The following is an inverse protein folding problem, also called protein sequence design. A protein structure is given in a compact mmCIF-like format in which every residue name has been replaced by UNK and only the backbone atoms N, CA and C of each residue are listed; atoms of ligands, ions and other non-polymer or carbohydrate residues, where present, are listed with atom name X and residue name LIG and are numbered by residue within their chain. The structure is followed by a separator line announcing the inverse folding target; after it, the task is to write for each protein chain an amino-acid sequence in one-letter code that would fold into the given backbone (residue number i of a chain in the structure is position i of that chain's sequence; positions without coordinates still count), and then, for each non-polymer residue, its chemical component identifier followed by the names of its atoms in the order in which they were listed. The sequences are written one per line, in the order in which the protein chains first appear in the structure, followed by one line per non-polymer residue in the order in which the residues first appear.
data_IF_219673263668
#
_entry.id   IF_219673263668
#
_cell.length_a   1.000
_cell.length_b   1.000
_cell.length_c   1.000
_cell.angle_alpha   90.00
_cell.angle_beta   90.00
_cell.angle_gamma   90.00
#
_symmetry.space_group_name_H-M   'P 1'
#
loop_
_entity.id
_entity.type
_entity.pdbx_description
1 polymer ?
#
# COMPACT_ATOMS: atom_id res chain seq x y z
N UNK A 1 6.64 -15.79 34.23
CA UNK A 1 7.60 -14.95 33.71
C UNK A 1 6.97 -13.66 35.54
N UNK A 2 7.78 -13.40 36.33
CA UNK A 2 7.97 -12.67 37.07
C UNK A 2 9.03 -11.21 36.74
N UNK A 3 8.54 -10.49 37.56
CA UNK A 3 9.07 -9.17 37.19
C UNK A 3 10.82 -9.21 36.85
N UNK A 4 11.66 -10.29 37.90
CA UNK A 4 12.82 -10.43 37.58
C UNK A 4 12.85 -11.55 36.11
N UNK A 5 12.23 -11.73 35.78
CA UNK A 5 12.82 -12.57 34.91
C UNK A 5 12.24 -11.65 33.08
N UNK A 6 11.77 -11.12 33.24
CA UNK A 6 11.27 -10.44 32.03
C UNK A 6 12.93 -10.20 31.15
N UNK A 7 12.44 -10.52 29.48
CA UNK A 7 13.61 -11.14 29.05
C UNK A 7 12.53 -10.32 27.61
N UNK A 8 13.21 -9.77 26.82
CA UNK A 8 12.93 -9.09 25.71
C UNK A 8 12.78 -10.50 24.77
N UNK A 9 12.10 -10.62 23.26
CA UNK A 9 12.30 -11.60 22.55
C UNK A 9 13.46 -11.08 21.76
N UNK A 10 14.41 -12.51 21.23
CA UNK A 10 15.64 -11.87 21.09
C UNK A 10 15.31 -11.26 19.45
N UNK A 11 16.50 -10.18 19.30
CA UNK A 11 16.36 -8.81 17.89
C UNK A 11 15.66 -8.22 18.26
N UNK A 12 14.31 -7.80 19.05
CA UNK A 12 13.52 -6.77 19.22
C UNK A 12 13.97 -5.92 19.94
N UNK A 13 14.92 -5.90 20.79
CA UNK A 13 15.56 -4.71 21.03
C UNK A 13 17.21 -4.84 20.21
N UNK A 14 17.55 -3.19 19.85
CA UNK A 14 19.25 -3.12 19.30
C UNK A 14 19.75 -2.09 20.22
N UNK A 15 21.14 -2.00 20.46
CA UNK A 15 21.60 -0.80 21.23
C UNK A 15 21.98 -0.12 20.52
N UNK A 16 21.31 1.67 21.04
CA UNK A 16 21.55 3.13 20.05
C UNK A 16 23.14 3.23 19.83
N UNK A 17 23.34 3.35 17.83
CA UNK A 17 24.55 4.19 18.17
C UNK A 17 24.75 4.88 18.99
N UNK A 18 25.72 5.09 19.49
CA UNK A 18 26.55 6.24 20.74
C UNK A 18 27.97 6.59 20.56
N UNK A 19 27.35 7.40 19.35
CA UNK A 19 28.79 8.88 18.50
C UNK A 19 29.69 9.38 19.50
N UNK A 20 30.58 9.67 19.11
CA UNK A 20 31.38 10.73 20.05
C UNK A 20 31.91 10.17 21.44
N UNK A 21 32.08 8.76 20.99
CA UNK A 21 32.50 8.08 22.51
C UNK A 21 33.49 7.16 22.21
N UNK A 22 35.04 8.10 22.13
CA UNK A 22 36.28 7.19 22.22
C UNK A 22 36.44 7.00 20.62
N UNK A 23 37.70 6.43 20.10
CA UNK A 23 37.99 6.21 19.22
C UNK A 23 37.91 4.62 18.58
N UNK A 24 38.26 3.55 19.96
CA UNK A 24 37.38 2.61 19.73
C UNK A 24 36.49 1.91 18.98
N UNK A 25 35.21 2.63 19.16
CA UNK A 25 34.08 2.75 18.77
C UNK A 25 34.05 2.83 16.94
N UNK A 26 34.48 3.20 16.71
CA UNK A 26 34.93 4.20 15.06
C UNK A 26 34.52 5.26 14.81
N UNK A 27 33.94 6.24 15.67
CA UNK A 27 32.91 6.78 15.32
C UNK A 27 33.66 8.28 16.63
N UNK A 28 34.36 7.90 17.41
CA UNK A 28 34.59 9.28 17.94
C UNK A 28 34.93 10.75 17.38
N UNK A 29 36.52 10.98 16.62
CA UNK A 29 36.54 12.43 16.48
C UNK A 29 35.57 13.03 15.20
N UNK A 30 35.25 12.44 14.53
CA UNK A 30 34.30 13.13 13.45
C UNK A 30 33.08 12.62 13.48
N UNK A 31 32.36 11.93 14.45
CA UNK A 31 30.80 11.49 14.30
C UNK A 31 30.64 10.07 13.40
N UNK A 32 31.87 9.87 12.46
CA UNK A 32 30.98 9.35 11.09
C UNK A 32 30.71 10.53 9.96
N UNK A 33 30.80 11.83 10.08
CA UNK A 33 31.08 12.76 9.20
C UNK A 33 31.74 12.91 8.68
N UNK A 34 33.15 12.80 8.67
CA UNK A 34 34.52 12.90 8.20
C UNK A 34 34.64 14.40 8.93
N UNK A 35 36.00 15.00 7.49
CA UNK A 35 36.80 16.23 7.91
C UNK A 35 35.93 17.17 7.21
N UNK A 36 35.96 18.49 7.73
CA UNK A 36 35.21 19.67 7.04
C UNK A 36 34.28 19.63 6.42
N UNK A 37 33.99 20.89 5.61
CA UNK A 37 32.83 20.89 4.55
C UNK A 37 31.32 21.08 5.26
N UNK A 38 30.35 21.88 4.34
CA UNK A 38 29.06 21.84 4.96
C UNK A 38 28.70 21.03 5.58
N UNK A 39 28.36 19.34 5.15
CA UNK A 39 27.88 18.72 5.46
C UNK A 39 28.89 18.36 6.93
N UNK A 40 29.59 18.57 7.42
CA UNK A 40 30.56 17.95 8.73
C UNK A 40 29.72 19.02 9.71
N UNK A 41 29.39 20.25 9.57
CA UNK A 41 28.87 20.85 10.45
C UNK A 41 27.17 21.30 10.90
N UNK A 42 27.15 21.68 12.32
CA UNK A 42 25.75 21.68 13.21
C UNK A 42 24.73 22.34 12.06
N UNK A 43 23.66 21.81 12.13
CA UNK A 43 22.42 22.21 11.17
C UNK A 43 23.12 21.88 9.59
N UNK A 44 24.19 21.57 9.29
CA UNK A 44 24.95 21.15 7.42
C UNK A 44 24.00 20.65 6.94
N UNK A 45 24.04 20.61 5.82
CA UNK A 45 23.64 20.12 4.51
C UNK A 45 23.02 20.46 3.71
N UNK A 46 22.27 20.33 2.65
CA UNK A 46 21.86 21.31 1.57
C UNK A 46 20.45 20.22 1.57
N UNK A 47 19.32 21.13 1.13
CA UNK A 47 18.01 20.74 0.84
C UNK A 47 17.97 19.83 0.38
N UNK A 48 16.60 18.23 0.23
CA UNK A 48 16.33 17.66 -0.61
C UNK A 48 16.34 18.19 -1.79
N UNK A 49 16.79 17.55 -3.27
CA UNK A 49 16.48 18.37 -4.49
C UNK A 49 17.05 19.66 -4.54
N UNK A 50 18.56 19.93 -3.91
CA UNK A 50 19.15 20.79 -4.79
C UNK A 50 20.10 20.06 -5.22
N UNK A 51 21.04 20.83 -6.71
CA UNK A 51 21.75 19.93 -7.35
C UNK A 51 23.13 20.99 -7.50
N UNK A 52 22.83 21.19 -6.45
CA UNK A 52 24.53 22.34 -6.59
C UNK A 52 24.66 23.34 -7.68
N UNK A 53 23.11 24.31 -7.96
CA UNK A 53 23.03 25.36 -8.89
C UNK A 53 22.49 24.76 -10.12
N UNK A 54 22.62 23.75 -10.49
CA UNK A 54 22.20 23.55 -11.27
C UNK A 54 20.53 23.08 -11.64
N UNK A 55 19.64 23.66 -12.47
CA UNK A 55 18.19 23.62 -12.21
C UNK A 55 17.88 22.35 -11.92
N UNK A 56 16.74 22.17 -10.68
CA UNK A 56 16.68 20.84 -10.71
C UNK A 56 16.01 19.93 -11.60
N UNK A 57 15.56 18.31 -10.94
CA UNK A 57 14.76 17.60 -11.96
C UNK A 57 13.24 18.14 -12.01
N UNK A 58 12.67 18.56 -10.71
CA UNK A 58 11.45 18.76 -10.52
C UNK A 58 11.05 20.38 -11.50
N UNK A 59 11.83 21.13 -11.92
CA UNK A 59 12.14 22.13 -12.50
C UNK A 59 12.20 22.16 -13.98
N UNK A 60 13.17 21.01 -14.56
CA UNK A 60 13.07 20.76 -16.13
C UNK A 60 12.33 19.94 -16.55
N UNK A 61 11.60 19.13 -15.99
CA UNK A 61 10.45 18.21 -16.58
C UNK A 61 9.15 19.55 -16.37
N UNK A 62 8.20 19.25 -17.61
CA UNK A 62 7.01 20.05 -17.48
C UNK A 62 5.80 19.65 -16.56
N UNK A 63 5.29 20.71 -15.77
CA UNK A 63 3.93 19.73 -15.51
C UNK A 63 3.59 19.63 -16.68
N UNK A 64 2.52 18.27 -16.05
CA UNK A 64 1.16 17.79 -16.75
C UNK A 64 0.04 17.17 -16.51
N UNK A 65 -1.09 17.22 -16.90
CA UNK A 65 -2.24 17.10 -16.08
C UNK A 65 -3.16 17.81 -15.11
N UNK A 66 -4.23 17.26 -15.35
CA UNK A 66 -4.68 18.12 -14.07
C UNK A 66 -5.70 17.07 -13.22
N UNK A 67 -6.26 17.44 -11.98
CA UNK A 67 -6.87 16.59 -11.23
C UNK A 67 -8.11 16.56 -11.17
N UNK A 68 -8.78 15.44 -11.85
CA UNK A 68 -10.66 15.29 -11.40
C UNK A 68 -11.06 15.33 -10.66
N UNK A 69 -12.01 16.62 -9.82
CA UNK A 69 -12.02 16.50 -8.30
C UNK A 69 -13.57 15.76 -8.37
N UNK A 70 -14.42 15.04 -9.15
CA UNK A 70 -15.47 14.39 -9.66
C UNK A 70 -15.00 12.91 -10.06
N UNK A 71 -13.55 12.73 -9.99
CA UNK A 71 -13.32 11.47 -10.58
C UNK A 71 -13.93 10.25 -9.65
N UNK A 72 -14.07 9.39 -10.07
CA UNK A 72 -15.15 8.21 -9.03
C UNK A 72 -14.05 7.20 -9.04
N UNK A 73 -14.21 6.71 -7.72
CA UNK A 73 -12.95 5.83 -7.65
C UNK A 73 -14.32 4.22 -6.94
N UNK A 74 -13.82 3.33 -7.52
CA UNK A 74 -14.48 2.10 -7.05
C UNK A 74 -13.77 1.08 -6.04
N UNK A 75 -14.28 0.41 -5.38
CA UNK A 75 -13.55 -0.72 -4.45
C UNK A 75 -13.49 -1.34 -5.62
N UNK A 76 -12.38 -1.83 -6.24
CA UNK A 76 -11.76 -3.30 -6.99
C UNK A 76 -11.99 -4.51 -6.39
N UNK A 77 -12.69 -5.72 -6.97
CA UNK A 77 -12.81 -6.78 -6.31
C UNK A 77 -12.40 -8.08 -7.30
N UNK A 78 -11.55 -8.41 -7.25
CA UNK A 78 -11.46 -9.70 -8.73
C UNK A 78 -12.44 -11.01 -8.46
N UNK A 79 -12.17 -11.62 -9.60
CA UNK A 79 -13.30 -12.75 -9.29
C UNK A 79 -12.66 -13.97 -8.54
N UNK A 80 -11.57 -14.46 -8.33
CA UNK A 80 -11.23 -15.23 -7.69
C UNK A 80 -11.19 -14.91 -6.18
N UNK A 81 -11.05 -13.80 -5.95
CA UNK A 81 -11.73 -13.47 -3.94
C UNK A 81 -12.79 -14.12 -3.98
N UNK A 82 -13.96 -14.04 -5.05
CA UNK A 82 -15.32 -14.23 -4.52
C UNK A 82 -15.67 -16.25 -4.65
N UNK A 83 -14.40 -16.83 -4.70
CA UNK A 83 -13.96 -18.30 -4.22
C UNK A 83 -14.26 -18.94 -3.18
N UNK A 84 -14.19 -17.74 -2.08
CA UNK A 84 -14.13 -17.44 -0.35
C UNK A 84 -15.61 -17.63 -0.57
N UNK A 85 -16.72 -17.82 -1.26
CA UNK A 85 -17.79 -18.39 -0.96
C UNK A 85 -18.69 -19.16 -1.18
N UNK A 86 -19.80 -19.62 -0.16
CA UNK A 86 -20.50 -21.01 -1.28
C UNK A 86 -21.02 -20.80 -2.31
N UNK A 87 -21.50 -21.69 -3.38
CA UNK A 87 -21.90 -21.75 -4.12
C UNK A 87 -24.05 -21.58 -3.84
N UNK A 88 -24.14 -20.45 -4.53
CA UNK A 88 -25.80 -20.41 -4.58
C UNK A 88 -26.05 -19.20 -3.65
N UNK A 89 -24.38 -18.06 -3.20
CA UNK A 89 -24.59 -17.34 -2.02
C UNK A 89 -25.00 -15.99 -3.05
N UNK A 90 -25.65 -15.23 -2.88
CA UNK A 90 -26.03 -13.51 -3.13
C UNK A 90 -25.06 -12.79 -2.78
N UNK A 91 -23.68 -12.37 -3.80
CA UNK A 91 -22.76 -11.61 -2.82
C UNK A 91 -23.28 -9.98 -3.41
N UNK A 92 -23.51 -9.53 -2.44
CA UNK A 92 -24.04 -8.01 -2.10
C UNK A 92 -22.48 -6.95 -1.79
N UNK A 93 -22.50 -6.09 -2.19
CA UNK A 93 -21.57 -5.27 -1.45
C UNK A 93 -21.56 -4.68 0.00
N UNK A 94 -22.55 -5.05 0.71
CA UNK A 94 -22.80 -4.71 1.97
C UNK A 94 -22.21 -6.70 2.50
N UNK A 95 -22.55 -7.61 2.19
CA UNK A 95 -21.88 -8.70 2.68
C UNK A 95 -20.29 -8.82 2.37
N UNK A 96 -19.63 -8.52 1.14
CA UNK A 96 -18.26 -8.00 1.05
C UNK A 96 -17.38 -7.27 2.06
N UNK A 97 -18.41 -6.26 2.54
CA UNK A 97 -17.93 -5.26 3.92
C UNK A 97 -17.89 -6.34 5.22
N UNK A 98 -18.74 -7.01 5.26
CA UNK A 98 -18.97 -8.06 6.67
C UNK A 98 -18.18 -8.94 6.57
N UNK A 99 -17.47 -9.43 5.05
CA UNK A 99 -16.58 -10.18 5.00
C UNK A 99 -15.34 -9.76 5.18
N UNK A 100 -15.21 -8.48 4.97
CA UNK A 100 -13.65 -7.49 5.00
C UNK A 100 -13.01 -8.24 3.79
N UNK A 101 -13.99 -8.42 2.65
CA UNK A 101 -13.68 -8.35 1.04
C UNK A 101 -12.50 -6.89 0.99
N UNK A 102 -13.93 -6.29 0.94
CA UNK A 102 -14.16 -4.78 0.86
C UNK A 102 -13.97 -4.14 2.62
N UNK A 103 -13.14 -2.72 2.56
CA UNK A 103 -13.05 -2.47 3.50
C UNK A 103 -13.92 -0.98 3.76
N UNK A 104 -13.55 -0.19 2.14
CA UNK A 104 -14.94 0.97 2.47
C UNK A 104 -15.02 1.28 1.19
N UNK A 105 -16.18 1.09 0.64
CA UNK A 105 -17.06 0.93 -0.59
C UNK A 105 -16.67 1.91 -1.48
N UNK A 106 -15.70 2.97 -1.53
CA UNK A 106 -15.79 4.05 -2.07
C UNK A 106 -17.29 4.52 -2.47
N UNK A 107 -16.82 4.99 -4.01
CA UNK A 107 -18.23 5.30 -4.92
C UNK A 107 -18.84 4.19 -5.03
N UNK A 108 -18.99 3.02 -4.55
CA UNK A 108 -19.45 1.47 -5.22
C UNK A 108 -18.45 0.53 -5.24
N UNK A 109 -18.65 -0.75 -5.73
CA UNK A 109 -18.12 -1.94 -5.80
C UNK A 109 -18.15 -2.45 -7.56
N UNK A 110 -16.79 -2.66 -8.00
CA UNK A 110 -16.75 -3.29 -9.46
C UNK A 110 -15.86 -4.36 -9.66
N UNK A 111 -16.26 -5.06 -10.07
CA UNK A 111 -16.10 -7.11 -10.24
C UNK A 111 -14.97 -6.34 -11.33
N UNK A 112 -13.25 -7.45 -11.52
CA UNK A 112 -12.46 -7.69 -12.33
C UNK A 112 -12.66 -8.87 -12.60
N UNK A 113 -11.92 -9.24 -13.68
CA UNK A 113 -12.17 -10.64 -14.27
C UNK A 113 -10.79 -11.16 -14.15
N UNK A 114 -9.49 -10.96 -13.13
CA UNK A 114 -8.94 -11.48 -13.04
C UNK A 114 -8.62 -13.11 -12.10
N UNK A 115 -7.92 -13.80 -12.61
CA UNK A 115 -8.57 -15.16 -11.60
C UNK A 115 -9.29 -15.96 -12.82
N UNK A 116 -9.81 -16.92 -11.79
CA UNK A 116 -11.05 -18.19 -12.23
C UNK A 116 -11.41 -17.69 -10.78
N UNK A 117 -12.85 -18.40 -11.49
CA UNK A 117 -14.49 -18.21 -10.56
C UNK A 117 -14.84 -20.07 -11.07
N UNK A 118 -14.85 -21.18 -9.94
CA UNK A 118 -15.06 -22.39 -10.05
C UNK A 118 -16.46 -22.25 -9.19
N UNK A 119 -17.20 -21.32 -8.48
CA UNK A 119 -18.03 -20.99 -7.58
C UNK A 119 -19.37 -20.68 -8.71
N UNK A 120 -20.72 -20.61 -8.23
CA UNK A 120 -21.80 -20.24 -8.51
C UNK A 120 -22.52 -18.96 -7.62
N UNK A 121 -22.21 -18.10 -8.12
CA UNK A 121 -22.77 -17.50 -7.18
C UNK A 121 -23.20 -16.02 -7.99
N UNK A 122 -23.89 -15.18 -7.76
CA UNK A 122 -24.89 -14.04 -7.94
C UNK A 122 -24.86 -13.07 -7.76
N UNK A 123 -24.06 -12.49 -8.32
CA UNK A 123 -23.34 -11.09 -7.75
C UNK A 123 -23.68 -9.68 -8.26
N UNK A 124 -24.29 -8.67 -7.20
CA UNK A 124 -24.17 -7.56 -7.20
C UNK A 124 -23.62 -6.57 -6.85
N UNK A 125 -23.57 -6.03 -7.85
CA UNK A 125 -22.29 -4.87 -7.85
C UNK A 125 -22.08 -3.37 -8.62
N UNK A 126 -22.10 -2.37 -8.37
CA UNK A 126 -22.30 -0.97 -9.54
C UNK A 126 -21.37 -1.10 -10.99
N UNK A 127 -20.29 -1.72 -11.10
CA UNK A 127 -20.01 -2.18 -12.29
C UNK A 127 -19.10 -3.35 -12.18
N UNK A 128 -18.98 -3.85 -13.53
CA UNK A 128 -18.24 -5.03 -14.05
C UNK A 128 -17.53 -5.02 -15.39
N UNK A 129 -16.47 -5.65 -15.31
CA UNK A 129 -15.55 -5.40 -17.08
C UNK A 129 -16.37 -6.54 -17.33
N UNK A 130 -16.10 -6.62 -18.75
CA UNK A 130 -16.36 -7.73 -19.73
C UNK A 130 -16.00 -9.09 -19.16
N UNK A 131 -14.63 -9.20 -19.27
CA UNK A 131 -14.11 -10.46 -19.12
C UNK A 131 -14.93 -11.09 -17.59
N UNK A 132 -15.01 -9.87 -16.81
CA UNK A 132 -15.84 -10.48 -15.04
C UNK A 132 -17.35 -11.15 -15.56
N UNK A 133 -18.08 -10.47 -16.51
CA UNK A 133 -19.01 -11.10 -16.84
C UNK A 133 -19.02 -12.44 -17.43
N UNK A 134 -18.41 -12.57 -17.96
CA UNK A 134 -17.88 -13.67 -19.29
C UNK A 134 -17.53 -14.94 -18.25
N UNK A 135 -16.58 -14.79 -17.32
CA UNK A 135 -16.21 -15.76 -15.92
C UNK A 135 -17.38 -16.31 -15.23
N UNK A 136 -18.11 -14.88 -14.71
CA UNK A 136 -19.57 -14.86 -13.62
C UNK A 136 -20.27 -16.10 -14.85
N UNK A 137 -20.66 -16.01 -15.45
CA UNK A 137 -21.64 -16.30 -16.41
C UNK A 137 -21.32 -18.17 -16.93
N UNK A 138 -20.08 -17.78 -17.12
CA UNK A 138 -19.47 -18.87 -17.36
C UNK A 138 -19.24 -20.40 -16.71
N UNK A 139 -19.04 -19.79 -14.89
CA UNK A 139 -19.38 -20.70 -13.72
C UNK A 139 -20.85 -20.76 -13.75
N UNK A 140 -21.75 -20.54 -14.41
CA UNK A 140 -23.38 -20.31 -13.85
C UNK A 140 -23.74 -19.70 -13.56
N UNK A 141 -23.07 -18.24 -12.50
CA UNK A 141 -24.19 -17.68 -11.83
C UNK A 141 -24.47 -16.05 -12.49
N UNK A 142 -24.97 -15.61 -11.86
CA UNK A 142 -25.61 -14.06 -12.86
C UNK A 142 -24.86 -12.99 -12.19
N UNK A 143 -25.22 -12.25 -13.02
CA UNK A 143 -24.85 -10.56 -12.90
C UNK A 143 -25.25 -9.75 -12.37
N UNK A 144 -26.11 -8.94 -11.74
CA UNK A 144 -26.88 -7.92 -11.62
C UNK A 144 -26.22 -6.60 -11.36
N UNK A 145 -26.73 -5.37 -11.51
CA UNK A 145 -25.85 -4.11 -11.81
C UNK A 145 -26.92 -3.37 -10.91
N UNK A 146 -26.40 -2.83 -9.53
CA UNK A 146 -26.85 -1.71 -8.92
C UNK A 146 -26.98 -0.68 -9.06
#
# INVERSE_FOLDING_TARGET
MRLHELRPAPGTNKEPKRVGRGTASGQGKTAGRGQKGQKARSGGGVRPGFEGGQMPLQRRLPKRGFTNIFAKEYAEVNVELLNRFEDGTEVTPELLKEAKVVKNLLDGVKILGNGELTKKLTVKAHKFTKSAIEKIEAAGGKVEVI
#
